data_IF_217348528240
#
_entry.id   IF_217348528240
#
_cell.length_a   1.000
_cell.length_b   1.000
_cell.length_c   1.000
_cell.angle_alpha   90.00
_cell.angle_beta   90.00
_cell.angle_gamma   90.00
#
_symmetry.space_group_name_H-M   'P 1'
#
loop_
_entity.id
_entity.type
_entity.pdbx_description
1 polymer ?
#
# COMPACT_ATOMS: atom_id res chain seq x y z
N UNK A 1 2.44 -21.58 3.19
CA UNK A 1 1.64 -20.48 2.98
C UNK A 1 2.46 -19.35 3.19
N UNK A 2 1.65 -18.16 2.42
CA UNK A 2 2.07 -17.15 2.28
C UNK A 2 1.13 -15.86 3.13
N UNK A 3 1.60 -15.15 4.17
CA UNK A 3 1.35 -14.92 5.24
C UNK A 3 0.47 -13.62 4.97
N UNK A 4 1.44 -12.74 3.97
CA UNK A 4 1.05 -11.50 3.53
C UNK A 4 -0.27 -11.93 2.77
N UNK A 5 -0.30 -12.83 1.93
CA UNK A 5 -1.89 -13.50 0.92
C UNK A 5 -2.79 -13.56 2.32
N UNK A 6 -2.92 -14.69 3.30
CA UNK A 6 -3.52 -14.60 4.04
C UNK A 6 -4.20 -14.06 5.05
N UNK A 7 -3.25 -12.92 5.25
CA UNK A 7 -4.11 -11.45 5.83
C UNK A 7 -4.76 -10.61 4.89
N UNK A 8 -4.72 -10.47 3.56
CA UNK A 8 -5.50 -9.79 2.53
C UNK A 8 -6.54 -10.89 2.70
N UNK A 9 -6.74 -12.11 2.44
CA UNK A 9 -7.82 -13.08 2.57
C UNK A 9 -8.78 -12.86 3.92
N UNK A 10 -8.32 -12.74 4.52
CA UNK A 10 -8.98 -12.47 6.28
C UNK A 10 -9.46 -11.38 6.48
N UNK A 11 -8.68 -10.29 6.27
CA UNK A 11 -9.36 -8.73 5.94
C UNK A 11 -10.79 -8.54 4.84
N UNK A 12 -10.72 -9.44 3.40
CA UNK A 12 -11.65 -9.20 2.65
C UNK A 12 -12.79 -10.11 3.15
N UNK A 13 -12.59 -10.97 3.98
CA UNK A 13 -13.55 -11.84 4.63
C UNK A 13 -14.26 -11.23 5.85
N UNK A 14 -13.68 -10.92 6.32
CA UNK A 14 -14.30 -9.49 7.65
C UNK A 14 -14.78 -8.75 7.40
N UNK A 15 -14.35 -7.38 6.49
CA UNK A 15 -15.04 -6.27 6.26
C UNK A 15 -15.43 -6.22 4.66
N UNK A 16 -14.94 -7.12 3.50
CA UNK A 16 -14.84 -6.52 2.50
C UNK A 16 -14.05 -6.00 2.04
N UNK A 17 -14.45 -4.38 1.29
CA UNK A 17 -13.28 -3.21 1.15
C UNK A 17 -12.96 -2.95 1.89
N UNK A 18 -11.13 -3.23 1.93
CA UNK A 18 -10.66 -1.98 2.95
C UNK A 18 -10.33 -0.74 2.63
N UNK A 19 -10.76 -0.02 1.34
CA UNK A 19 -10.13 1.03 1.26
C UNK A 19 -10.85 2.39 2.14
N UNK A 20 -12.04 2.23 2.63
CA UNK A 20 -12.64 3.86 3.76
C UNK A 20 -10.97 3.68 4.90
N UNK A 21 -11.27 2.55 5.32
CA UNK A 21 -10.55 2.41 6.16
C UNK A 21 -8.70 2.87 5.77
N UNK A 22 -8.31 2.06 5.18
CA UNK A 22 -6.99 2.77 4.75
C UNK A 22 -7.19 4.16 4.31
N UNK A 23 -7.75 4.98 3.55
CA UNK A 23 -7.78 6.43 3.17
C UNK A 23 -8.07 6.89 4.35
N UNK A 24 -8.93 6.20 5.07
CA UNK A 24 -9.16 6.92 6.89
C UNK A 24 -7.95 7.25 7.66
N UNK A 25 -6.85 5.81 7.15
CA UNK A 25 -5.60 6.00 8.38
C UNK A 25 -4.70 7.07 7.36
N UNK A 26 -4.57 6.63 5.78
CA UNK A 26 -3.81 7.78 5.28
C UNK A 26 -4.26 9.47 5.07
N UNK A 27 -5.30 9.75 5.28
CA UNK A 27 -5.77 10.89 5.87
C UNK A 27 -5.57 11.89 7.24
N UNK A 28 -5.29 10.84 7.92
CA UNK A 28 -5.18 11.19 9.68
C UNK A 28 -3.70 11.71 9.62
N UNK A 29 -3.03 10.79 8.72
CA UNK A 29 -1.47 10.69 9.34
C UNK A 29 -0.87 11.98 8.13
N UNK A 30 -1.56 12.23 6.57
CA UNK A 30 -1.17 13.12 5.62
C UNK A 30 -2.63 13.96 5.23
N UNK A 31 -3.03 14.74 6.12
CA UNK A 31 -4.46 15.52 5.60
C UNK A 31 -4.28 16.47 4.59
N UNK A 32 -2.68 17.18 4.30
CA UNK A 32 -2.75 17.65 3.23
C UNK A 32 -3.22 16.88 1.72
N UNK A 33 -2.84 15.78 1.68
CA UNK A 33 -3.40 14.78 0.43
C UNK A 33 -4.86 14.76 0.34
N UNK A 34 -5.85 15.18 1.32
CA UNK A 34 -6.88 14.71 0.96
C UNK A 34 -7.24 15.72 -0.28
N UNK A 35 -6.35 17.05 -0.49
CA UNK A 35 -6.91 17.89 -1.53
C UNK A 35 -6.65 17.14 -3.05
N UNK A 36 -5.85 15.91 -2.94
CA UNK A 36 -5.77 15.55 -4.44
C UNK A 36 -7.58 14.72 -4.48
N UNK A 37 -7.85 14.29 -3.98
CA UNK A 37 -9.18 13.45 -4.05
C UNK A 37 -10.53 13.57 -4.05
N UNK A 38 -10.72 14.95 -3.74
CA UNK A 38 -12.03 16.38 -4.20
C UNK A 38 -13.08 15.66 -4.66
N UNK A 39 -12.46 15.41 -6.07
CA UNK A 39 -12.93 15.26 -7.40
C UNK A 39 -13.71 13.37 -7.10
N UNK A 40 -13.50 12.40 -6.28
CA UNK A 40 -13.59 10.94 -6.05
C UNK A 40 -14.35 10.72 -4.77
N UNK A 41 -15.81 11.74 -5.13
CA UNK A 41 -17.10 11.74 -4.55
C UNK A 41 -17.70 10.27 -4.22
N UNK A 42 -17.00 8.86 -4.73
CA UNK A 42 -17.57 7.70 -4.38
C UNK A 42 -16.90 6.59 -4.62
N UNK A 43 -15.46 7.05 -3.92
CA UNK A 43 -14.31 6.04 -3.52
C UNK A 43 -14.00 5.41 -5.03
N UNK A 44 -14.17 5.58 -6.19
CA UNK A 44 -13.92 4.77 -7.30
C UNK A 44 -12.13 4.67 -7.81
N UNK A 45 -11.76 6.56 -7.46
CA UNK A 45 -10.46 6.24 -7.43
C UNK A 45 -9.54 5.52 -6.52
N UNK A 46 -10.12 6.21 -5.32
CA UNK A 46 -8.85 5.46 -4.15
C UNK A 46 -9.06 3.92 -4.10
N UNK A 47 -10.20 3.36 -4.79
CA UNK A 47 -10.61 2.00 -4.70
C UNK A 47 -9.38 1.26 -5.82
N UNK A 48 -9.69 1.57 -6.72
CA UNK A 48 -8.42 1.32 -8.18
C UNK A 48 -6.99 1.80 -7.45
N UNK A 49 -6.67 2.28 -7.06
CA UNK A 49 -5.45 2.95 -6.67
C UNK A 49 -5.04 1.52 -5.39
N UNK A 50 -5.78 1.19 -4.49
CA UNK A 50 -6.19 -0.07 -3.48
C UNK A 50 -5.71 -1.03 -4.31
N UNK A 51 -6.17 -1.19 -5.34
CA UNK A 51 -6.88 -2.70 -5.91
C UNK A 51 -5.08 -2.80 -6.26
N UNK A 52 -4.61 -1.80 -7.55
CA UNK A 52 -3.31 -1.69 -7.68
C UNK A 52 -2.19 -1.76 -7.17
N UNK A 53 -2.21 -1.38 -5.69
CA UNK A 53 -1.11 -1.65 -4.48
C UNK A 53 -1.46 -3.24 -4.07
N UNK A 54 -2.84 -3.62 -3.57
CA UNK A 54 -2.79 -5.31 -3.71
C UNK A 54 -2.23 -6.05 -4.68
N UNK A 55 -2.34 -5.65 -5.83
CA UNK A 55 -1.56 -6.42 -6.93
C UNK A 55 -0.15 -6.23 -6.81
N UNK A 56 0.44 -5.15 -6.32
CA UNK A 56 1.95 -4.91 -6.27
C UNK A 56 2.10 -6.07 -4.98
N UNK A 57 1.72 -5.79 -4.31
CA UNK A 57 1.76 -6.44 -2.61
C UNK A 57 1.64 -8.18 -3.06
N UNK A 58 0.91 -8.52 -3.51
CA UNK A 58 1.02 -9.81 -4.05
C UNK A 58 1.87 -10.41 -4.99
N UNK A 59 2.29 -9.50 -6.27
CA UNK A 59 3.25 -9.77 -6.61
C UNK A 59 5.14 -10.05 -6.82
N UNK A 60 5.06 -9.20 -5.30
CA UNK A 60 5.86 -8.68 -4.71
C UNK A 60 6.45 -9.97 -3.82
N UNK A 61 5.59 -10.67 -3.00
CA UNK A 61 5.55 -11.86 -2.44
C UNK A 61 6.19 -13.25 -3.38
N UNK A 62 5.91 -12.70 -4.87
CA UNK A 62 6.85 -13.77 -5.80
C UNK A 62 7.84 -13.40 -6.35
N UNK A 63 7.63 -13.96 -7.79
CA UNK A 63 8.66 -13.86 -9.07
C UNK A 63 8.92 -11.99 -9.47
N UNK A 64 7.85 -10.92 -9.04
CA UNK A 64 8.61 -9.76 -9.34
C UNK A 64 8.18 -8.87 -10.46
N UNK A 65 7.29 -9.54 -11.41
CA UNK A 65 7.49 -9.27 -12.63
C UNK A 65 6.21 -8.22 -13.10
N UNK A 66 5.55 -7.64 -12.15
CA UNK A 66 4.86 -6.77 -12.25
C UNK A 66 5.13 -5.24 -11.52
N UNK A 67 5.11 -5.70 -10.72
CA UNK A 67 5.94 -4.27 -9.16
C UNK A 67 7.40 -3.87 -9.51
N UNK A 68 8.16 -4.49 -10.47
CA UNK A 68 9.39 -4.15 -11.15
C UNK A 68 9.28 -3.23 -11.99
N UNK A 69 8.15 -3.05 -13.02
CA UNK A 69 8.02 -2.01 -13.63
C UNK A 69 6.82 -0.63 -13.22
N UNK A 70 5.63 -1.51 -12.42
CA UNK A 70 4.80 -0.59 -12.32
C UNK A 70 4.92 0.44 -10.88
N UNK A 71 5.92 -0.03 -10.07
CA UNK A 71 6.45 0.67 -8.65
C UNK A 71 7.08 2.49 -9.58
N UNK A 72 8.05 2.04 -10.05
CA UNK A 72 8.68 2.87 -11.40
C UNK A 72 7.58 4.16 -12.28
N UNK A 73 6.72 3.35 -12.08
CA UNK A 73 5.93 4.22 -13.57
C UNK A 73 5.04 4.63 -12.61
N UNK A 74 4.77 4.32 -11.62
CA UNK A 74 3.71 4.79 -10.17
C UNK A 74 4.24 6.30 -9.54
N UNK A 75 5.11 5.58 -9.31
CA UNK A 75 6.34 6.87 -8.00
C UNK A 75 6.46 7.73 -8.88
N UNK A 76 6.68 7.74 -10.31
CA UNK A 76 6.71 9.52 -11.22
C UNK A 76 5.71 9.85 -11.39
N UNK A 77 4.24 9.43 -11.48
CA UNK A 77 3.23 9.40 -11.68
C UNK A 77 2.44 10.26 -10.39
N UNK A 78 2.62 9.79 -9.42
CA UNK A 78 2.58 10.13 -8.18
C UNK A 78 3.28 11.99 -7.85
N UNK A 79 4.63 11.62 -8.02
CA UNK A 79 5.76 12.81 -8.17
C UNK A 79 4.59 13.99 -8.79
N UNK A 80 4.50 13.75 -9.95
CA UNK A 80 3.45 14.83 -10.98
C UNK A 80 2.52 14.92 -10.60
N UNK A 81 2.02 14.67 -9.14
CA UNK A 81 0.34 14.83 -9.01
C UNK A 81 1.06 15.48 -7.84
N UNK A 82 2.35 15.92 -7.39
CA UNK A 82 2.57 16.25 -6.02
C UNK A 82 2.54 15.68 -4.52
N UNK A 83 2.58 14.35 -4.92
CA UNK A 83 2.57 13.33 -3.83
C UNK A 83 4.25 13.93 -3.78
N UNK A 84 4.85 13.34 -2.48
CA UNK A 84 5.79 13.26 -2.40
C UNK A 84 6.64 11.72 -2.72
N UNK A 85 7.85 11.15 -3.02
CA UNK A 85 7.99 10.03 -3.09
C UNK A 85 8.16 8.79 -1.57
N UNK A 86 8.45 9.93 -0.23
CA UNK A 86 8.32 9.26 1.17
C UNK A 86 6.63 9.52 1.32
N UNK A 87 5.82 10.09 1.07
CA UNK A 87 4.53 9.51 1.02
C UNK A 87 4.35 8.55 0.43
N UNK A 88 4.53 8.21 -1.02
CA UNK A 88 3.95 7.04 -1.67
C UNK A 88 4.14 6.07 -0.90
N UNK A 89 5.83 6.14 -0.37
CA UNK A 89 6.27 4.47 0.31
C UNK A 89 5.65 4.25 1.51
N UNK A 90 5.08 5.61 2.51
CA UNK A 90 4.32 4.83 3.49
C UNK A 90 3.05 4.85 3.39
N UNK A 91 2.28 4.73 2.32
CA UNK A 91 0.70 4.18 1.39
C UNK A 91 0.98 2.62 1.78
N UNK A 92 2.01 1.84 1.89
CA UNK A 92 2.29 0.29 1.78
C UNK A 92 2.33 -0.13 3.58
N UNK A 93 2.79 0.52 3.60
CA UNK A 93 2.58 0.62 5.22
C UNK A 93 1.24 1.47 6.25
N UNK A 94 0.62 1.76 5.33
CA UNK A 94 -0.41 2.73 6.17
C UNK A 94 -1.63 1.12 5.62
N UNK A 95 -1.84 0.36 4.87
CA UNK A 95 -2.14 -1.06 4.36
C UNK A 95 -2.17 -1.87 5.27
N UNK A 96 -0.62 -1.99 5.86
CA UNK A 96 -0.18 -3.39 6.43
C UNK A 96 -0.58 -2.85 8.26
N UNK A 97 -0.66 -1.92 8.44
CA UNK A 97 -1.12 -1.09 9.86
C UNK A 97 -2.95 -1.14 9.90
N UNK A 98 -3.61 -0.91 8.77
CA UNK A 98 -4.77 -1.11 8.67
C UNK A 98 -5.64 -2.60 8.94
N UNK A 99 -4.92 -3.67 7.81
CA UNK A 99 -4.84 -5.06 8.26
C UNK A 99 -4.28 -5.35 9.55
N UNK A 100 -3.65 -4.93 10.16
CA UNK A 100 -3.44 -5.97 11.40
C UNK A 100 -4.50 -5.16 12.54
N UNK A 101 -4.74 -3.89 12.61
CA UNK A 101 -5.98 -3.36 13.45
C UNK A 101 -7.14 -4.25 12.78
N UNK A 102 -7.76 -4.52 11.74
CA UNK A 102 -8.90 -5.26 11.52
C UNK A 102 -8.81 -6.43 11.61
N UNK A 103 -7.22 -7.29 11.77
CA UNK A 103 -7.09 -8.70 11.95
C UNK A 103 -7.53 -8.25 13.64
N UNK A 104 -6.72 -7.81 14.27
CA UNK A 104 -6.68 -8.00 15.68
C UNK A 104 -5.86 -9.10 16.15
N UNK A 105 -6.63 -9.97 17.10
CA UNK A 105 -5.55 -11.36 17.93
C UNK A 105 -5.50 -12.41 16.90
N UNK A 106 -6.32 -11.57 15.68
CA UNK A 106 -5.48 -13.11 14.58
C UNK A 106 -4.11 -12.67 13.72
N UNK A 107 -4.02 -10.89 14.06
CA UNK A 107 -2.48 -10.93 13.54
C UNK A 107 -1.41 -11.64 14.40
N UNK A 108 -0.88 -12.65 13.52
CA UNK A 108 0.38 -13.38 14.15
C UNK A 108 1.57 -12.43 14.33
N UNK A 109 2.54 -12.38 15.33
CA UNK A 109 3.48 -12.36 15.18
C UNK A 109 4.47 -12.39 13.30
N UNK A 110 4.20 -14.13 13.53
CA UNK A 110 4.83 -14.35 12.19
C UNK A 110 3.91 -13.89 10.70
N UNK A 111 2.69 -13.13 10.57
CA UNK A 111 2.50 -12.11 9.58
C UNK A 111 2.59 -10.76 9.77
N UNK A 112 2.93 -10.29 10.89
CA UNK A 112 3.76 -9.06 11.26
C UNK A 112 5.16 -9.16 10.56
N UNK A 113 6.08 -9.97 10.91
CA UNK A 113 7.57 -10.24 10.31
C UNK A 113 7.12 -10.32 8.51
N UNK A 114 6.35 -11.23 7.92
CA UNK A 114 6.25 -12.05 6.71
C UNK A 114 5.92 -10.20 6.47
N UNK A 115 4.97 -9.32 6.87
CA UNK A 115 4.68 -7.74 5.91
C UNK A 115 5.94 -6.92 6.17
N UNK A 116 6.65 -6.69 7.39
CA UNK A 116 7.89 -6.24 7.59
C UNK A 116 9.24 -6.60 6.51
N UNK A 117 9.29 -7.45 6.09
CA UNK A 117 10.22 -7.75 5.49
C UNK A 117 9.77 -7.66 3.79
N UNK A 118 8.62 -7.83 3.72
CA UNK A 118 8.08 -7.19 2.40
C UNK A 118 8.15 -5.71 2.28
N UNK A 119 7.83 -5.20 3.38
CA UNK A 119 7.94 -3.55 3.23
C UNK A 119 9.29 -2.67 2.95
N UNK A 120 10.38 -3.53 3.81
CA UNK A 120 11.65 -3.52 3.89
C UNK A 120 12.05 -3.38 2.26
N UNK A 121 11.28 -4.43 1.51
CA UNK A 121 12.01 -4.98 0.02
C UNK A 121 11.63 -3.95 -0.86
N UNK A 122 10.37 -3.10 -0.29
CA UNK A 122 9.46 -1.91 -1.65
C UNK A 122 9.96 -0.66 -0.72
N UNK A 123 11.02 -0.28 -0.01
CA UNK A 123 11.52 0.95 0.75
C UNK A 123 12.66 0.72 -0.22
N UNK A 124 13.36 -0.29 -0.19
CA UNK A 124 14.82 -0.18 -0.73
C UNK A 124 14.85 0.27 -2.42
N UNK A 125 13.63 -0.63 -3.23
CA UNK A 125 13.16 -0.42 -4.07
C UNK A 125 12.75 0.97 -4.77
N UNK A 126 12.34 1.73 -4.07
CA UNK A 126 11.83 3.12 -4.30
C UNK A 126 12.76 3.97 -3.43
N UNK A 127 13.65 3.66 -2.69
CA UNK A 127 15.07 4.41 -2.02
C UNK A 127 16.01 4.28 -3.36
N UNK A 128 15.80 3.13 -3.91
CA UNK A 128 16.80 2.99 -5.37
C UNK A 128 16.30 3.92 -6.28
N UNK A 129 15.47 3.51 -6.48
CA UNK A 129 14.84 4.45 -8.05
C UNK A 129 14.41 5.86 -7.58
N UNK A 130 14.51 6.44 -6.63
CA UNK A 130 14.27 7.78 -6.13
C UNK A 130 15.72 8.53 -6.37
N UNK A 131 17.05 7.90 -5.77
CA UNK A 131 18.11 8.08 -5.74
C UNK A 131 18.91 7.89 -7.25
N UNK A 132 18.18 7.48 -8.40
CA UNK A 132 18.53 7.80 -9.16
C UNK A 132 17.94 8.83 -10.16
N UNK A 133 17.22 9.41 -9.72
CA UNK A 133 16.26 10.83 -10.71
C UNK A 133 16.78 11.87 -9.80
N UNK A 134 17.64 11.94 -8.99
CA UNK A 134 18.11 12.98 -8.02
C UNK A 134 19.65 13.81 -8.70
#
# INVERSE_FOLDING_TARGET
MNLVLESLEKVAERIGDPTPLVYQRLFARHPEMQVLFVRDSNDLVKGEMLAQVIECLVDFTGDRRYAANMIPSELRNHENLGVPPAVFATFFGTVMETFREVLGDEWTPEMDNAWRHLLAGLDNLIGELAAAHA
#
